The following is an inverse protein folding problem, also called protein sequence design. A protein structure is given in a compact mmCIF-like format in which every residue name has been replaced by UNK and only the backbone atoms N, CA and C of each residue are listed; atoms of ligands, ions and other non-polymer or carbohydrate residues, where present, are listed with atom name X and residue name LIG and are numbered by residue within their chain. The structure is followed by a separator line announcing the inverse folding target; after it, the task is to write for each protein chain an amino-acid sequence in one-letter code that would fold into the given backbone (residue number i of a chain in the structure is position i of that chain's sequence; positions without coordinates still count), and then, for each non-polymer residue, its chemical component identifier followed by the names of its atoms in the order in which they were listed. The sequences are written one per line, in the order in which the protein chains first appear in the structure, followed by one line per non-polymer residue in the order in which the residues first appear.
data_IF_755045517659
#
_entry.id   IF_755045517659
#
_cell.length_a   1.000
_cell.length_b   1.000
_cell.length_c   1.000
_cell.angle_alpha   90.00
_cell.angle_beta   90.00
_cell.angle_gamma   90.00
#
_symmetry.space_group_name_H-M   'P 1'
#
loop_
_entity.id
_entity.type
_entity.pdbx_description
1 polymer ?
#
# COMPACT_ATOMS: atom_id res chain seq x y z
N UNK A 1 66.40 31.48 -48.90
CA UNK A 1 67.40 30.34 -49.68
C UNK A 1 66.86 28.77 -50.23
N UNK A 2 66.84 28.86 -51.55
CA UNK A 2 65.93 27.30 -52.43
C UNK A 2 66.73 26.02 -51.54
N UNK A 3 65.81 25.08 -51.35
CA UNK A 3 66.40 24.37 -52.27
C UNK A 3 64.65 23.15 -52.44
N UNK A 4 64.48 23.10 -53.79
CA UNK A 4 63.60 22.21 -53.79
C UNK A 4 64.47 20.78 -54.34
N UNK A 5 64.06 19.54 -53.58
CA UNK A 5 64.25 17.88 -54.49
C UNK A 5 62.72 17.55 -54.65
N UNK A 6 62.44 17.08 -55.40
CA UNK A 6 61.50 16.04 -55.98
C UNK A 6 61.45 14.49 -55.62
N UNK A 7 59.97 13.92 -55.73
CA UNK A 7 59.86 12.55 -56.54
C UNK A 7 60.15 11.62 -55.62
N UNK A 8 58.99 10.23 -55.39
CA UNK A 8 59.07 9.29 -56.41
C UNK A 8 57.26 8.60 -55.68
N UNK A 9 56.44 8.80 -56.61
CA UNK A 9 55.26 7.77 -56.67
C UNK A 9 55.72 6.71 -56.21
N UNK A 10 55.38 5.50 -56.04
CA UNK A 10 54.64 4.20 -55.71
C UNK A 10 53.21 4.11 -55.25
N UNK A 11 52.51 3.10 -56.27
CA UNK A 11 51.40 2.86 -56.23
C UNK A 11 51.02 1.41 -55.60
N UNK A 12 50.96 1.15 -54.40
CA UNK A 12 50.60 -0.18 -53.73
C UNK A 12 49.24 -0.10 -53.54
N UNK A 13 48.78 -1.09 -54.38
CA UNK A 13 46.93 -1.27 -54.65
C UNK A 13 47.38 -2.47 -53.48
N UNK A 14 46.44 -1.98 -52.44
CA UNK A 14 46.15 -2.84 -51.21
C UNK A 14 44.63 -3.12 -51.06
N UNK A 15 44.55 -4.52 -51.63
CA UNK A 15 43.44 -5.39 -51.42
C UNK A 15 42.83 -5.64 -49.97
N UNK A 16 41.63 -4.60 -49.83
CA UNK A 16 40.83 -4.73 -48.57
C UNK A 16 39.97 -5.66 -48.52
N UNK A 17 40.11 -7.08 -48.05
CA UNK A 17 39.19 -8.03 -47.87
C UNK A 17 38.63 -7.54 -46.64
N UNK A 18 37.30 -7.41 -46.47
CA UNK A 18 35.98 -7.14 -45.70
C UNK A 18 35.79 -8.51 -45.08
N UNK A 19 36.24 -8.67 -44.41
CA UNK A 19 35.55 -9.90 -43.56
C UNK A 19 34.60 -9.33 -42.57
N UNK A 20 33.00 -9.69 -42.96
CA UNK A 20 31.63 -9.23 -42.73
C UNK A 20 31.70 -10.30 -41.26
N UNK A 21 32.25 -9.62 -40.50
CA UNK A 21 31.42 -10.09 -38.83
C UNK A 21 29.88 -10.08 -38.73
N UNK A 22 29.21 -11.17 -38.93
CA UNK A 22 28.31 -11.34 -38.97
C UNK A 22 27.68 -10.85 -37.48
N UNK A 23 27.06 -9.63 -36.80
CA UNK A 23 26.44 -10.30 -35.33
C UNK A 23 26.10 -11.51 -35.34
N UNK A 24 26.36 -11.98 -34.08
CA UNK A 24 25.14 -12.92 -33.78
C UNK A 24 23.84 -12.26 -33.38
N UNK A 25 22.84 -12.37 -34.04
CA UNK A 25 21.60 -11.84 -33.33
C UNK A 25 21.29 -12.24 -32.13
N UNK A 26 21.07 -11.46 -30.90
CA UNK A 26 20.73 -11.93 -29.60
C UNK A 26 19.33 -12.01 -29.63
N UNK A 27 18.96 -13.58 -29.25
CA UNK A 27 17.66 -13.78 -28.76
C UNK A 27 17.24 -12.89 -27.73
N UNK A 28 16.53 -11.91 -28.46
CA UNK A 28 15.68 -11.30 -27.33
C UNK A 28 14.60 -12.19 -26.48
N UNK A 29 15.15 -12.50 -25.09
CA UNK A 29 13.70 -13.30 -24.45
C UNK A 29 13.32 -12.14 -24.36
N UNK A 30 12.08 -12.05 -24.66
CA UNK A 30 10.88 -11.41 -24.36
C UNK A 30 9.96 -11.74 -22.93
N UNK A 31 10.68 -11.23 -22.17
CA UNK A 31 10.01 -11.14 -20.94
C UNK A 31 8.52 -11.17 -21.04
N UNK A 32 7.91 -12.11 -21.60
CA UNK A 32 5.97 -11.77 -21.34
C UNK A 32 5.12 -12.01 -20.07
N UNK A 33 5.16 -10.42 -19.95
CA UNK A 33 4.48 -10.00 -18.76
C UNK A 33 3.65 -11.08 -18.07
N UNK A 34 3.41 -11.68 -16.92
CA UNK A 34 2.36 -12.22 -16.32
C UNK A 34 1.12 -12.12 -17.04
N UNK A 35 -0.15 -12.73 -17.34
CA UNK A 35 -0.86 -12.54 -17.86
C UNK A 35 -1.85 -12.34 -16.19
N UNK A 36 -2.35 -11.10 -16.11
CA UNK A 36 -3.27 -10.36 -15.55
C UNK A 36 -4.41 -11.77 -15.13
N UNK A 37 -4.79 -11.96 -13.51
CA UNK A 37 -5.62 -13.03 -13.41
C UNK A 37 -7.21 -12.16 -12.97
N UNK A 38 -8.39 -12.39 -14.08
CA UNK A 38 -9.38 -12.04 -13.91
C UNK A 38 -10.47 -12.40 -12.88
N UNK A 39 -11.10 -11.74 -11.97
CA UNK A 39 -12.28 -12.37 -10.95
C UNK A 39 -13.46 -12.69 -11.86
N UNK A 40 -13.28 -13.73 -11.90
CA UNK A 40 -14.44 -14.89 -12.78
C UNK A 40 -15.61 -14.56 -11.38
N UNK A 41 -16.37 -13.83 -11.69
CA UNK A 41 -17.71 -13.35 -10.63
C UNK A 41 -18.83 -14.08 -10.55
N UNK A 42 -18.64 -15.01 -11.72
CA UNK A 42 -19.57 -16.43 -11.59
C UNK A 42 -19.58 -17.20 -10.72
N UNK A 43 -17.92 -17.82 -10.31
CA UNK A 43 -17.27 -18.96 -9.18
C UNK A 43 -17.04 -17.82 -8.11
N UNK A 44 -16.89 -16.53 -7.74
CA UNK A 44 -16.24 -15.97 -6.77
C UNK A 44 -17.24 -16.21 -5.81
N UNK A 45 -16.25 -16.42 -4.40
CA UNK A 45 -16.71 -16.13 -3.21
C UNK A 45 -16.30 -14.97 -2.52
N UNK A 46 -16.76 -15.13 -0.94
CA UNK A 46 -16.63 -14.00 -0.39
C UNK A 46 -16.36 -14.49 0.96
N UNK A 47 -15.44 -14.04 2.07
CA UNK A 47 -15.18 -14.32 3.31
C UNK A 47 -15.72 -13.16 4.13
N UNK A 48 -16.50 -13.23 5.10
CA UNK A 48 -17.12 -12.37 5.73
C UNK A 48 -16.74 -12.56 7.18
N UNK A 49 -17.02 -11.67 8.48
CA UNK A 49 -17.06 -11.95 9.41
C UNK A 49 -16.72 -10.65 10.57
N UNK A 50 -16.47 -10.60 11.82
CA UNK A 50 -16.25 -9.39 12.84
C UNK A 50 -15.05 -10.33 13.43
N UNK A 51 -14.51 -9.22 13.77
CA UNK A 51 -13.42 -8.53 14.60
C UNK A 51 -13.83 -8.37 16.14
N UNK A 52 -14.24 -8.89 16.79
CA UNK A 52 -14.10 -9.02 18.53
C UNK A 52 -12.97 -8.71 19.36
N UNK A 53 -13.49 -7.44 20.52
CA UNK A 53 -12.11 -7.17 21.11
C UNK A 53 -12.79 -7.85 22.59
N UNK A 54 -12.49 -8.64 23.12
CA UNK A 54 -12.49 -9.23 24.32
C UNK A 54 -12.16 -8.46 25.47
N UNK A 55 -13.35 -8.34 26.44
CA UNK A 55 -12.85 -7.49 28.04
C UNK A 55 -13.52 -6.17 27.58
N UNK A 56 -13.23 -5.10 28.12
CA UNK A 56 -13.57 -3.88 28.38
C UNK A 56 -12.47 -3.13 27.58
N UNK A 57 -12.93 -2.16 26.42
CA UNK A 57 -12.23 -1.75 25.45
C UNK A 57 -11.65 -0.84 26.07
N UNK A 58 -10.33 -0.57 26.74
CA UNK A 58 -9.93 1.47 26.21
C UNK A 58 -10.69 2.38 26.55
N UNK A 59 -11.30 3.48 26.82
CA UNK A 59 -11.93 4.47 26.99
C UNK A 59 -10.56 5.26 26.06
N UNK A 60 -10.92 5.82 24.34
CA UNK A 60 -10.29 6.88 23.93
C UNK A 60 -9.98 8.05 24.64
N UNK A 61 -8.88 7.80 24.71
CA UNK A 61 -8.20 9.22 25.43
C UNK A 61 -8.07 10.63 23.86
N UNK A 62 -8.97 11.70 25.14
CA UNK A 62 -8.65 12.63 24.27
C UNK A 62 -7.97 13.56 24.08
N UNK A 63 -7.39 13.89 23.12
CA UNK A 63 -6.07 14.56 22.31
C UNK A 63 -6.10 15.79 22.44
N UNK A 64 -5.11 16.65 23.28
CA UNK A 64 -4.81 17.91 23.19
C UNK A 64 -4.13 18.61 21.87
N UNK A 65 -4.83 19.39 21.56
CA UNK A 65 -4.34 20.41 20.03
C UNK A 65 -3.99 21.82 20.59
N UNK A 66 -3.89 22.07 21.75
CA UNK A 66 -3.78 22.93 21.92
C UNK A 66 -2.37 24.22 21.41
N UNK A 67 -1.05 23.15 20.86
CA UNK A 67 -0.09 23.58 19.90
C UNK A 67 -0.42 24.24 19.27
N UNK A 68 -1.34 23.84 18.13
CA UNK A 68 -2.07 24.44 17.01
C UNK A 68 -3.32 25.08 17.07
N UNK A 69 -3.25 26.58 16.99
CA UNK A 69 -4.30 27.26 17.08
C UNK A 69 -5.48 26.89 16.08
N UNK A 70 -5.23 26.78 14.82
CA UNK A 70 -6.31 26.11 14.12
C UNK A 70 -6.65 24.66 14.44
N UNK A 71 -5.64 23.96 15.04
CA UNK A 71 -6.13 22.68 15.62
C UNK A 71 -6.95 22.49 16.58
N UNK A 72 -6.55 23.79 17.51
CA UNK A 72 -7.54 23.89 18.88
C UNK A 72 -8.84 24.32 18.92
N UNK A 73 -9.29 24.62 17.32
CA UNK A 73 -11.02 25.39 17.09
C UNK A 73 -11.48 24.14 17.04
N UNK A 74 -10.89 22.82 15.97
CA UNK A 74 -11.12 21.99 15.27
C UNK A 74 -12.03 20.67 16.66
N UNK A 75 -12.93 20.01 16.35
CA UNK A 75 -13.72 19.09 17.82
C UNK A 75 -12.90 18.44 18.57
N UNK A 76 -13.08 18.16 19.23
CA UNK A 76 -12.36 17.16 20.38
C UNK A 76 -12.10 15.64 19.10
N UNK A 77 -10.85 15.39 19.07
CA UNK A 77 -10.22 14.67 18.78
C UNK A 77 -9.95 13.28 19.86
N UNK A 78 -9.31 12.13 19.63
CA UNK A 78 -9.61 11.33 20.37
C UNK A 78 -8.89 9.78 19.78
N UNK A 79 -7.80 9.19 20.46
CA UNK A 79 -7.02 8.36 19.91
C UNK A 79 -8.04 7.16 19.09
N UNK A 80 -7.15 6.67 18.15
CA UNK A 80 -8.33 5.78 17.44
C UNK A 80 -7.88 4.23 17.51
N UNK A 81 -6.66 4.11 18.84
CA UNK A 81 -5.91 3.16 18.74
C UNK A 81 -7.27 1.97 19.36
N UNK A 82 -7.67 2.23 20.02
CA UNK A 82 -9.21 1.23 20.57
C UNK A 82 -10.24 2.02 20.19
N UNK A 83 -10.75 1.78 18.48
CA UNK A 83 -12.14 2.01 18.35
C UNK A 83 -13.37 1.05 18.50
N UNK A 84 -14.19 1.26 18.54
CA UNK A 84 -15.34 -0.01 17.82
C UNK A 84 -16.59 0.27 18.60
N UNK A 85 -17.85 -0.35 18.15
CA UNK A 85 -19.20 -0.33 18.67
C UNK A 85 -19.81 -2.03 19.35
N UNK A 86 -20.53 -1.71 20.06
CA UNK A 86 -21.17 -3.16 20.57
C UNK A 86 -20.47 -4.54 20.64
N UNK A 87 -19.06 -4.37 21.14
CA UNK A 87 -18.04 -5.32 21.25
C UNK A 87 -17.11 -5.54 19.86
N UNK A 88 -17.10 -4.77 18.25
CA UNK A 88 -16.69 -4.74 17.53
C UNK A 88 -15.16 -3.80 17.96
N UNK A 89 -14.15 -4.04 17.38
CA UNK A 89 -12.98 -3.91 17.04
C UNK A 89 -12.58 -3.31 15.46
N UNK A 90 -12.48 -2.09 15.26
CA UNK A 90 -12.30 -1.24 14.21
C UNK A 90 -10.89 -1.32 13.86
N UNK A 91 -10.56 -0.51 12.78
CA UNK A 91 -9.23 -0.23 12.26
C UNK A 91 -8.33 -1.38 12.20
N UNK A 92 -8.90 -2.63 12.24
CA UNK A 92 -8.06 -3.97 12.28
C UNK A 92 -7.94 -3.81 10.32
N UNK A 93 -6.81 -4.50 9.90
CA UNK A 93 -6.49 -5.03 8.60
C UNK A 93 -6.41 -5.79 8.14
N UNK A 94 -7.55 -6.68 7.54
CA UNK A 94 -7.64 -7.78 7.33
C UNK A 94 -7.41 -8.23 5.43
N UNK A 95 -6.46 -9.84 5.42
CA UNK A 95 -6.18 -9.82 4.12
C UNK A 95 -5.27 -10.89 3.89
N UNK A 96 -5.93 -11.52 2.70
CA UNK A 96 -5.40 -12.96 2.42
C UNK A 96 -3.75 -13.16 1.86
N UNK A 97 -2.99 -13.78 3.21
CA UNK A 97 -1.82 -13.63 2.89
C UNK A 97 -1.09 -15.16 2.03
N UNK A 98 -2.09 -16.37 1.99
CA UNK A 98 -1.65 -17.15 0.97
C UNK A 98 -2.94 -17.65 0.57
N UNK A 99 -3.02 -18.81 -0.14
CA UNK A 99 -3.65 -19.83 -1.37
C UNK A 99 -4.23 -19.40 -2.98
N UNK A 100 -3.83 -17.95 -2.71
CA UNK A 100 -3.97 -18.03 -4.52
C UNK A 100 -3.04 -18.14 -5.79
N UNK A 101 -1.93 -19.27 -5.12
CA UNK A 101 -0.70 -19.66 -5.81
C UNK A 101 -0.02 -18.15 -6.59
N UNK A 102 0.19 -18.49 -8.01
CA UNK A 102 0.91 -17.88 -9.02
C UNK A 102 -0.07 -16.72 -9.63
N UNK A 103 -1.34 -16.91 -8.98
CA UNK A 103 -1.92 -15.53 -9.84
C UNK A 103 -2.06 -13.75 -9.73
N UNK A 104 -1.76 -13.43 -10.58
CA UNK A 104 -1.38 -12.05 -10.43
C UNK A 104 -2.74 -11.33 -10.92
N UNK A 105 -2.85 -9.97 -10.09
CA UNK A 105 -4.22 -9.25 -10.51
C UNK A 105 -3.39 -7.99 -10.68
N UNK A 106 -4.96 -7.09 -11.70
CA UNK A 106 -4.31 -5.80 -12.43
C UNK A 106 -4.28 -5.04 -11.07
N UNK A 107 -3.28 -3.87 -11.11
CA UNK A 107 -3.58 -2.88 -9.80
C UNK A 107 -4.38 -1.68 -9.96
N UNK A 108 -5.59 -1.49 -9.12
CA UNK A 108 -6.40 -0.56 -9.60
C UNK A 108 -6.05 0.75 -10.21
N UNK A 109 -6.26 1.49 -10.79
CA UNK A 109 -5.64 2.53 -11.23
C UNK A 109 -6.28 3.78 -10.61
N UNK A 110 -7.31 3.77 -9.52
CA UNK A 110 -7.68 4.80 -8.92
C UNK A 110 -6.89 4.86 -8.01
N UNK A 111 -6.49 6.04 -6.92
CA UNK A 111 -5.64 5.78 -5.81
C UNK A 111 -6.56 5.60 -4.77
N UNK A 112 -5.79 5.10 -3.83
CA UNK A 112 -6.04 5.26 -2.08
C UNK A 112 -5.67 6.81 -1.79
N UNK A 113 -7.06 7.57 -0.86
CA UNK A 113 -7.03 8.43 -0.71
C UNK A 113 -6.57 8.72 0.84
N UNK A 114 -6.25 9.25 0.96
CA UNK A 114 -5.80 9.96 2.46
C UNK A 114 -5.60 10.87 2.95
N UNK A 115 -6.97 11.57 3.76
CA UNK A 115 -7.17 13.16 4.10
C UNK A 115 -6.56 13.47 5.04
N UNK A 116 -6.14 14.71 5.40
CA UNK A 116 -5.79 15.64 6.31
C UNK A 116 -6.80 16.54 6.77
N UNK A 117 -8.21 15.90 7.86
CA UNK A 117 -8.92 16.84 7.85
C UNK A 117 -9.20 16.31 9.50
N UNK A 118 -9.32 18.17 10.23
CA UNK A 118 -9.25 18.00 11.90
C UNK A 118 -8.35 17.83 12.68
N UNK A 119 -7.20 17.91 11.77
CA UNK A 119 -6.30 17.79 12.68
C UNK A 119 -6.08 16.18 13.15
N UNK A 120 -6.50 15.19 11.93
CA UNK A 120 -5.70 13.48 11.89
C UNK A 120 -5.94 13.52 10.63
N UNK A 121 -5.66 12.53 10.23
CA UNK A 121 -5.51 11.60 9.22
C UNK A 121 -6.90 10.80 8.68
N UNK A 122 -7.31 10.40 7.71
CA UNK A 122 -8.93 9.91 7.55
C UNK A 122 -8.81 9.12 6.21
N UNK A 123 -8.82 7.94 6.05
CA UNK A 123 -9.22 7.40 7.31
C UNK A 123 -7.75 6.86 7.94
N UNK A 124 -7.75 5.88 9.36
CA UNK A 124 -6.86 5.71 10.12
C UNK A 124 -6.32 4.67 9.42
N UNK A 125 -7.18 3.56 8.82
CA UNK A 125 -6.18 2.62 8.80
C UNK A 125 -6.40 2.20 7.63
N UNK A 126 -5.71 2.26 6.01
CA UNK A 126 -5.80 1.71 4.92
C UNK A 126 -4.79 0.76 3.90
N UNK A 127 -5.73 -0.04 3.20
CA UNK A 127 -4.65 -0.93 2.03
C UNK A 127 -5.16 -0.51 0.61
N UNK A 128 -3.80 -1.02 0.44
CA UNK A 128 -3.17 -0.87 -1.41
C UNK A 128 -2.26 -1.86 -1.51
N UNK A 129 -2.70 -1.95 -3.12
CA UNK A 129 -2.12 -2.96 -3.29
C UNK A 129 -0.90 -2.28 -4.12
N UNK A 130 0.72 -3.20 -3.79
CA UNK A 130 1.87 -2.93 -4.58
C UNK A 130 1.64 -2.12 -6.00
N UNK A 131 2.17 -1.21 -6.44
CA UNK A 131 1.59 -0.57 -7.42
C UNK A 131 0.87 0.19 -7.17
N UNK A 132 0.07 0.45 -6.57
CA UNK A 132 -1.33 1.35 -6.30
C UNK A 132 -0.65 2.48 -5.73
N UNK A 133 -1.63 3.63 -6.77
CA UNK A 133 -1.30 5.16 -6.01
C UNK A 133 -2.07 5.21 -4.94
N UNK A 134 -1.21 5.99 -3.67
CA UNK A 134 -1.78 6.38 -2.35
C UNK A 134 -1.41 8.07 -2.51
N UNK A 135 -2.84 8.52 -2.46
CA UNK A 135 -2.76 10.14 -2.23
C UNK A 135 -3.06 10.69 -1.35
N UNK A 136 -2.16 11.91 -1.23
CA UNK A 136 -2.50 12.44 0.47
C UNK A 136 -2.87 13.60 0.15
N UNK A 137 -3.85 14.30 0.84
CA UNK A 137 -4.64 15.60 0.82
C UNK A 137 -4.41 16.38 1.96
N UNK A 138 -4.92 17.22 2.08
CA UNK A 138 -4.57 18.44 3.00
C UNK A 138 -5.99 19.46 3.20
N UNK A 139 -7.13 18.82 3.43
CA UNK A 139 -8.50 19.76 3.65
C UNK A 139 -8.43 20.38 4.76
N UNK A 140 -7.72 20.28 6.15
CA UNK A 140 -7.39 21.55 6.99
C UNK A 140 -6.98 23.28 6.26
N UNK A 141 -7.12 23.97 7.36
CA UNK A 141 -6.74 25.29 6.91
C UNK A 141 -5.53 25.45 7.71
N UNK A 142 -4.63 24.69 8.47
CA UNK A 142 -3.17 24.78 8.71
C UNK A 142 -2.41 23.65 7.88
N UNK A 143 -0.98 23.94 8.08
CA UNK A 143 -0.12 23.15 7.20
C UNK A 143 0.29 21.83 8.02
N UNK A 144 0.25 20.74 6.94
CA UNK A 144 0.35 18.94 8.33
C UNK A 144 1.72 18.52 7.82
N UNK A 145 2.00 17.04 7.67
CA UNK A 145 3.04 16.67 7.47
C UNK A 145 2.67 15.51 6.88
N UNK A 146 3.39 14.82 5.46
CA UNK A 146 3.42 12.99 5.48
C UNK A 146 4.17 12.18 6.01
N UNK A 147 5.12 11.78 7.05
CA UNK A 147 6.27 11.23 7.23
C UNK A 147 5.77 9.62 7.31
N UNK A 148 6.10 9.54 5.89
CA UNK A 148 5.67 7.62 6.06
C UNK A 148 7.09 6.89 6.49
N UNK A 149 6.98 6.41 7.39
CA UNK A 149 8.21 5.45 7.91
C UNK A 149 7.89 3.57 7.33
N UNK A 150 8.62 3.55 5.77
CA UNK A 150 8.47 1.78 5.61
C UNK A 150 9.45 1.22 6.76
N UNK A 151 9.30 -0.01 6.88
CA UNK A 151 10.16 -1.22 7.37
C UNK A 151 10.69 -2.09 6.45
N UNK A 152 10.46 -2.43 5.14
CA UNK A 152 10.71 -3.15 4.15
C UNK A 152 11.74 -2.66 3.67
N UNK A 153 12.87 -3.44 2.78
CA UNK A 153 13.56 -2.61 2.53
C UNK A 153 13.45 -2.55 0.83
N UNK A 154 13.67 -1.49 0.22
CA UNK A 154 13.58 -1.35 -1.03
C UNK A 154 12.42 -0.08 -1.33
N UNK A 155 11.44 0.13 0.19
CA UNK A 155 10.29 1.05 -0.02
C UNK A 155 11.36 2.13 0.37
N UNK A 156 11.04 3.55 -0.07
CA UNK A 156 11.57 5.05 0.37
C UNK A 156 10.79 5.19 1.40
N UNK A 157 10.92 5.88 2.56
CA UNK A 157 11.09 7.14 3.57
C UNK A 157 10.38 8.14 2.89
N UNK A 158 9.45 8.66 3.10
CA UNK A 158 9.01 10.18 2.56
C UNK A 158 8.74 11.40 3.66
N UNK A 159 8.76 12.47 3.45
CA UNK A 159 8.57 13.27 4.31
C UNK A 159 8.49 14.47 3.51
N UNK A 160 6.82 14.53 3.70
CA UNK A 160 6.05 15.46 2.73
C UNK A 160 5.37 16.95 3.22
N UNK A 161 5.98 17.83 3.40
CA UNK A 161 5.06 19.20 4.01
C UNK A 161 3.67 19.34 2.43
N UNK A 162 2.74 19.84 3.24
CA UNK A 162 1.40 20.19 2.92
C UNK A 162 0.74 21.22 3.04
N UNK A 163 0.57 22.85 2.60
CA UNK A 163 0.01 23.56 2.72
C UNK A 163 -1.28 23.00 2.95
N UNK A 164 -2.00 24.44 3.47
CA UNK A 164 -3.63 24.39 3.58
C UNK A 164 -4.11 24.26 1.91
N UNK A 165 -4.97 23.38 2.16
CA UNK A 165 -5.56 23.08 0.44
C UNK A 165 -4.48 23.08 -0.26
N UNK A 166 -3.29 22.34 0.03
CA UNK A 166 -2.48 22.13 -0.96
C UNK A 166 -2.51 21.14 -2.53
N UNK A 167 -1.83 20.92 -3.19
CA UNK A 167 -2.02 20.29 -3.86
C UNK A 167 -1.88 18.69 -3.71
N UNK A 168 -2.60 17.69 -4.36
CA UNK A 168 -2.63 15.77 -3.62
C UNK A 168 -1.10 15.73 -4.19
N UNK A 169 -0.45 14.90 -2.84
CA UNK A 169 1.00 14.40 -2.74
C UNK A 169 0.49 12.83 -3.01
N UNK A 170 1.70 11.97 -3.41
CA UNK A 170 0.97 10.65 -4.25
C UNK A 170 2.67 9.88 -4.15
N UNK A 171 2.15 8.81 -3.27
CA UNK A 171 3.58 7.63 -3.38
C UNK A 171 3.08 6.66 -3.78
N UNK A 172 4.06 5.61 -4.05
CA UNK A 172 3.72 4.37 -4.82
C UNK A 172 4.63 3.73 -4.28
N UNK A 173 4.36 2.66 -3.60
CA UNK A 173 5.08 1.24 -2.77
C UNK A 173 5.78 0.00 -3.92
N UNK A 174 7.05 -0.18 -3.76
CA UNK A 174 7.23 -1.69 -4.73
C UNK A 174 7.34 -2.94 -4.19
N UNK A 175 7.10 -2.35 -2.83
CA UNK A 175 7.40 -4.03 -1.93
C UNK A 175 6.04 -4.03 -0.76
N UNK A 176 5.56 -5.34 -0.22
CA UNK A 176 4.64 -5.25 0.81
C UNK A 176 5.00 -4.22 1.99
N UNK A 177 4.04 -3.75 2.63
CA UNK A 177 4.51 -3.60 3.67
C UNK A 177 2.50 -3.13 4.80
N UNK A 178 3.00 -3.57 5.94
CA UNK A 178 2.56 -3.83 6.85
C UNK A 178 2.48 -2.78 8.12
N UNK A 179 1.24 -2.36 8.44
CA UNK A 179 0.59 -1.14 9.35
C UNK A 179 2.24 -0.51 9.30
N UNK A 180 2.57 0.04 7.91
CA UNK A 180 3.69 0.92 7.71
C UNK A 180 3.14 2.59 8.43
N UNK A 181 3.82 2.68 9.68
CA UNK A 181 3.04 4.54 10.40
C UNK A 181 3.35 5.86 9.56
N UNK A 182 2.28 6.43 9.14
CA UNK A 182 2.36 7.63 8.86
C UNK A 182 1.90 8.55 9.83
N UNK A 183 2.95 9.52 10.12
CA UNK A 183 2.89 10.67 10.84
C UNK A 183 2.79 12.26 10.59
N UNK A 184 2.47 13.20 11.36
CA UNK A 184 2.60 14.20 10.99
C UNK A 184 3.89 14.76 11.78
N UNK A 185 4.85 15.29 11.37
CA UNK A 185 5.92 16.03 12.22
C UNK A 185 5.90 16.96 13.15
N UNK A 186 4.63 18.03 12.62
CA UNK A 186 4.11 19.25 13.11
C UNK A 186 3.20 19.02 14.66
N UNK A 187 2.56 17.34 14.16
CA UNK A 187 1.31 17.41 14.98
C UNK A 187 1.59 15.84 15.72
N UNK A 188 2.34 15.35 16.58
CA UNK A 188 2.71 14.47 17.48
C UNK A 188 1.49 13.55 17.08
N UNK A 189 0.15 14.23 17.48
CA UNK A 189 -1.40 13.33 17.84
C UNK A 189 -1.27 13.01 16.33
N UNK A 190 -0.76 13.24 15.25
CA UNK A 190 -1.63 12.70 13.98
C UNK A 190 -1.13 11.41 13.29
N UNK A 191 -1.70 10.51 13.51
CA UNK A 191 -1.30 9.35 13.35
C UNK A 191 -1.56 8.47 11.97
N UNK A 192 -1.44 7.55 11.26
CA UNK A 192 -2.39 6.26 11.02
C UNK A 192 -1.53 5.68 9.97
N UNK A 193 -1.88 4.24 9.36
CA UNK A 193 -1.27 3.37 9.34
C UNK A 193 -1.24 2.68 7.29
N UNK A 194 -0.73 2.70 6.85
CA UNK A 194 -0.42 1.99 5.51
C UNK A 194 -0.37 0.44 5.30
N UNK A 195 -1.69 -0.17 4.72
CA UNK A 195 -0.77 -1.37 4.38
C UNK A 195 -1.04 -1.58 3.16
N UNK A 196 0.15 -2.73 2.28
CA UNK A 196 0.28 -2.49 0.99
C UNK A 196 0.78 -4.18 1.04
N UNK A 197 -0.15 -4.70 0.13
CA UNK A 197 -0.25 -6.09 -0.66
C UNK A 197 -0.22 -6.30 -1.62
N UNK A 198 0.00 -7.71 -2.22
CA UNK A 198 0.51 -7.93 -3.33
C UNK A 198 -0.93 -8.44 -4.32
N UNK A 199 -2.13 -8.47 -3.39
CA UNK A 199 -3.53 -9.00 -4.18
C UNK A 199 -4.69 -8.12 -3.55
N UNK A 200 -5.81 -8.05 -4.34
CA UNK A 200 -6.53 -7.14 -3.92
C UNK A 200 -7.59 -7.53 -2.88
N UNK A 201 -7.10 -8.77 -2.23
CA UNK A 201 -8.28 -9.59 -1.15
C UNK A 201 -7.85 -9.08 0.16
N UNK A 202 -7.85 -8.07 0.58
CA UNK A 202 -8.50 -7.15 1.97
C UNK A 202 -9.43 -6.60 1.96
N UNK A 203 -9.72 -5.73 3.73
CA UNK A 203 -11.04 -5.44 3.84
C UNK A 203 -9.97 -4.71 5.45
N UNK A 204 -10.74 -3.25 5.66
CA UNK A 204 -10.66 -2.80 6.91
C UNK A 204 -11.49 -2.58 7.90
N UNK A 205 -11.99 -3.42 9.09
CA UNK A 205 -12.90 -3.41 9.88
C UNK A 205 -13.50 -1.98 10.04
N UNK A 206 -14.92 -2.12 9.81
CA UNK A 206 -15.61 -1.18 9.82
C UNK A 206 -15.99 -0.83 11.93
N UNK A 207 -16.84 -0.42 12.30
CA UNK A 207 -16.97 0.56 13.92
C UNK A 207 -17.81 -0.72 14.26
N UNK A 208 -18.12 -1.25 13.80
CA UNK A 208 -19.51 -2.59 14.29
C UNK A 208 -18.63 -3.77 14.46
N UNK A 209 -16.94 -3.83 14.12
CA UNK A 209 -16.11 -5.01 13.61
C UNK A 209 -16.40 -5.29 12.54
N UNK A 210 -17.09 -5.53 11.41
CA UNK A 210 -17.72 -6.20 10.32
C UNK A 210 -16.84 -5.85 9.41
N UNK A 211 -16.02 -7.17 8.46
CA UNK A 211 -15.80 -6.95 7.22
C UNK A 211 -16.02 -7.95 6.14
N UNK A 212 -15.54 -7.69 5.06
CA UNK A 212 -16.09 -8.24 3.80
C UNK A 212 -14.60 -8.61 3.17
N UNK A 213 -14.12 -9.78 2.42
CA UNK A 213 -13.05 -9.96 1.41
C UNK A 213 -13.86 -10.38 0.17
N UNK A 214 -14.37 -9.84 -0.67
CA UNK A 214 -15.08 -10.24 -2.40
C UNK A 214 -14.02 -10.46 -3.34
N UNK A 215 -14.80 -11.68 -4.05
CA UNK A 215 -13.94 -11.87 -5.21
C UNK A 215 -13.30 -13.08 -4.99
N UNK A 216 -13.13 -13.83 -4.23
CA UNK A 216 -12.22 -14.79 -4.05
C UNK A 216 -12.50 -16.16 -4.68
N UNK A 217 -11.48 -16.35 -5.37
CA UNK A 217 -11.55 -17.57 -6.29
C UNK A 217 -12.25 -19.35 -5.45
N UNK A 218 -12.50 -19.90 -5.67
CA UNK A 218 -12.96 -20.93 -4.74
C UNK A 218 -11.23 -21.79 -4.87
N UNK A 219 -11.14 -21.88 -2.98
CA UNK A 219 -9.82 -22.44 -2.80
C UNK A 219 -9.86 -22.32 -0.85
N UNK A 220 -9.13 -22.70 -0.46
CA UNK A 220 -8.61 -22.63 1.22
C UNK A 220 -7.44 -21.78 1.10
N UNK A 221 -7.37 -20.51 1.94
CA UNK A 221 -6.98 -19.70 2.17
C UNK A 221 -6.42 -19.16 3.44
N UNK A 222 -4.79 -18.57 3.54
CA UNK A 222 -4.62 -18.15 5.15
C UNK A 222 -5.03 -16.57 5.03
N UNK A 223 -5.41 -15.93 5.96
CA UNK A 223 -6.03 -14.96 6.25
C UNK A 223 -5.77 -14.14 7.85
N UNK A 224 -4.92 -13.02 7.63
CA UNK A 224 -4.23 -12.08 8.75
C UNK A 224 -5.21 -11.49 9.19
N UNK A 225 -5.79 -11.08 10.25
CA UNK A 225 -6.36 -9.83 10.61
C UNK A 225 -5.29 -9.32 11.58
N UNK A 226 -4.58 -8.04 11.24
CA UNK A 226 -3.57 -7.01 11.99
C UNK A 226 -4.03 -5.54 12.44
N UNK A 227 -3.50 -5.80 13.66
CA UNK A 227 -3.80 -4.30 14.74
C UNK A 227 -2.92 -3.65 15.09
N UNK A 228 -2.65 -2.33 14.84
CA UNK A 228 -1.57 -1.83 15.35
C UNK A 228 -0.51 -2.09 16.35
N UNK A 229 -2.05 -2.14 17.75
CA UNK A 229 -1.41 -2.38 18.87
C UNK A 229 -1.31 -3.97 19.59
N UNK A 230 -2.52 -4.84 18.62
CA UNK A 230 -2.73 -5.39 19.67
C UNK A 230 -1.84 -7.11 18.75
N UNK A 231 -1.18 -6.49 17.70
CA UNK A 231 -0.30 -7.43 16.83
C UNK A 231 -1.35 -8.19 15.65
N UNK A 232 -1.22 -9.71 14.98
CA UNK A 232 -1.39 -10.49 14.30
C UNK A 232 -2.50 -11.48 14.82
N UNK A 233 -3.31 -11.98 14.18
CA UNK A 233 -4.14 -13.27 14.23
C UNK A 233 -4.53 -13.67 12.86
N UNK A 234 -4.09 -15.18 12.38
CA UNK A 234 -4.03 -15.87 11.59
C UNK A 234 -5.30 -16.71 11.46
N UNK A 235 -5.73 -16.90 10.58
CA UNK A 235 -6.88 -18.44 10.32
C UNK A 235 -6.38 -18.86 9.02
N UNK A 236 -7.24 -19.88 8.84
CA UNK A 236 -7.19 -20.80 7.78
C UNK A 236 -8.57 -20.90 7.35
N UNK A 237 -9.26 -20.74 5.89
CA UNK A 237 -10.50 -20.84 5.70
C UNK A 237 -10.69 -21.24 4.07
N UNK A 238 -11.56 -21.83 3.78
CA UNK A 238 -12.47 -22.74 3.04
C UNK A 238 -13.34 -22.08 2.23
N UNK A 239 -13.79 -21.16 0.93
CA UNK A 239 -14.24 -20.57 0.37
C UNK A 239 -14.88 -21.62 -1.14
N UNK A 240 -15.54 -21.59 -1.01
CA UNK A 240 -17.10 -22.52 -2.26
C UNK A 240 -16.83 -21.42 -3.42
N UNK A 241 -17.72 -21.75 -4.44
CA UNK A 241 -17.92 -20.73 -5.52
C UNK A 241 -19.30 -20.53 -4.60
N UNK A 242 -19.69 -18.82 -5.17
CA UNK A 242 -20.62 -18.28 -4.64
C UNK A 242 -21.01 -18.39 -3.35
N UNK A 243 -20.01 -18.68 -2.12
CA UNK A 243 -20.37 -18.95 -0.90
C UNK A 243 -19.93 -17.77 -0.24
N UNK A 244 -20.41 -17.53 1.21
CA UNK A 244 -19.50 -16.77 1.81
C UNK A 244 -19.54 -17.35 2.77
N UNK A 245 -18.21 -17.54 3.07
CA UNK A 245 -17.38 -17.79 4.70
C UNK A 245 -17.28 -17.27 5.29
N UNK A 246 -17.60 -17.68 6.63
CA UNK A 246 -17.51 -16.88 7.90
C UNK A 246 -16.29 -17.13 8.37
N UNK A 247 -15.27 -15.83 9.03
CA UNK A 247 -14.55 -16.01 9.84
C UNK A 247 -14.04 -14.99 10.83
N UNK A 248 -14.38 -14.84 12.14
CA UNK A 248 -14.13 -13.95 13.03
C UNK A 248 -12.90 -13.67 13.68
N UNK A 249 -11.95 -13.06 14.33
CA UNK A 249 -11.22 -12.77 14.87
C UNK A 249 -11.75 -12.05 15.89
N UNK A 250 -10.69 -12.15 17.70
CA UNK A 250 -11.07 -11.70 18.67
C UNK A 250 -9.58 -11.64 19.26
N UNK A 251 -9.86 -10.10 19.22
CA UNK A 251 -8.44 -9.61 20.01
C UNK A 251 -8.61 -9.18 21.09
N UNK A 252 -7.92 -9.56 22.75
CA UNK A 252 -7.57 -9.24 23.65
C UNK A 252 -6.87 -7.60 23.99
N UNK A 253 -7.93 -6.74 24.75
CA UNK A 253 -7.48 -5.21 25.17
C UNK A 253 -6.61 -5.78 26.23
N UNK A 254 -5.16 -4.67 26.47
CA UNK A 254 -4.05 -4.90 26.68
C UNK A 254 -3.98 -3.64 27.78
#
# INVERSE_FOLDING_TARGET
MRFLMKTATLAGLALVVLAGCKKPAGSGSSETKPAFTQIDWNTAGTISGTIHCAGKMPEPEQIDMAQDPVCSLSPANYSEQYVGKNGGLQNVFIYVKDGLGNKVYPVPSSPVVVDQKGCRYTPHVVGAMVGQKISFTNSDPTMHNVHMIPTVGGNQTADISQAPNGQPESRIFSKPELMMPVRCNNHPWMQAFVNVVENPFFAVSASDGHFEIKGLPPGTYTVVADHEVLGQQTATITVGAKQIATQDFTFAAK
#
